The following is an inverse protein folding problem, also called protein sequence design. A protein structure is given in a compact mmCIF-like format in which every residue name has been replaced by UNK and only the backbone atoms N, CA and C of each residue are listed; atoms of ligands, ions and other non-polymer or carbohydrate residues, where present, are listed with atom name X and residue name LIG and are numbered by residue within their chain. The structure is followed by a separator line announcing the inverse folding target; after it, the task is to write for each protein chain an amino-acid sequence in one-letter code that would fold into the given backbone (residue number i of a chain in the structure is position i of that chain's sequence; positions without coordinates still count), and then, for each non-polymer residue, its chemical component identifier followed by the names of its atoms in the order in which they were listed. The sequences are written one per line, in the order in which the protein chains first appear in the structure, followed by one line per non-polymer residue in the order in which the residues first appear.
data_IF_700140205752
#
_entry.id   IF_700140205752
#
_cell.length_a   1.000
_cell.length_b   1.000
_cell.length_c   1.000
_cell.angle_alpha   90.00
_cell.angle_beta   90.00
_cell.angle_gamma   90.00
#
_symmetry.space_group_name_H-M   'P 1'
#
loop_
_entity.id
_entity.type
_entity.pdbx_description
1 polymer ?
#
# COMPACT_ATOMS: atom_id res chain seq x y z
N UNK A 1 -10.70 1.39 -18.13
CA UNK A 1 -8.47 1.07 -18.60
C UNK A 1 -8.49 -0.75 -17.68
N UNK A 2 -8.00 -1.72 -17.46
CA UNK A 2 -8.64 -2.55 -17.47
C UNK A 2 -7.60 -2.64 -16.41
N UNK A 3 -8.38 -3.57 -15.09
CA UNK A 3 -7.31 -3.77 -13.93
C UNK A 3 -6.26 -5.05 -14.45
N UNK A 4 -5.16 -5.10 -14.25
CA UNK A 4 -4.28 -6.35 -14.66
C UNK A 4 -3.41 -6.49 -13.65
N UNK A 5 -3.50 -6.52 -12.22
CA UNK A 5 -2.42 -6.41 -11.25
C UNK A 5 -2.84 -8.04 -10.68
N UNK A 6 -4.84 -8.30 -10.72
CA UNK A 6 -5.25 -8.98 -9.50
C UNK A 6 -4.67 -9.80 -8.81
N UNK A 7 -4.08 -10.00 -8.15
CA UNK A 7 -4.31 -11.11 -6.71
C UNK A 7 -5.45 -10.83 -6.17
N UNK A 8 -6.06 -11.84 -6.86
CA UNK A 8 -8.00 -11.27 -6.35
C UNK A 8 -8.30 -13.08 -5.15
N UNK A 9 -8.96 -12.06 -4.45
CA UNK A 9 -9.39 -12.92 -3.40
C UNK A 9 -10.27 -14.64 -3.19
N UNK A 10 -11.19 -14.61 -4.81
CA UNK A 10 -12.01 -15.97 -4.85
C UNK A 10 -11.59 -16.26 -6.41
N UNK A 11 -11.54 -17.55 -6.32
CA UNK A 11 -11.23 -18.44 -7.65
C UNK A 11 -12.28 -18.18 -8.69
N UNK A 12 -13.70 -17.40 -8.36
CA UNK A 12 -14.57 -17.19 -9.40
C UNK A 12 -14.09 -15.47 -10.04
N UNK A 13 -13.62 -14.76 -9.28
CA UNK A 13 -12.95 -13.62 -9.71
C UNK A 13 -12.28 -13.60 -10.98
N UNK A 14 -11.33 -14.83 -11.19
CA UNK A 14 -10.44 -15.07 -12.34
C UNK A 14 -11.31 -15.24 -13.31
N UNK A 15 -10.55 -14.93 -14.72
CA UNK A 15 -10.93 -15.45 -15.98
C UNK A 15 -9.92 -16.36 -16.25
N UNK A 16 -9.96 -17.48 -17.02
CA UNK A 16 -9.28 -18.37 -17.40
C UNK A 16 -7.92 -18.20 -17.88
N UNK A 17 -7.41 -16.85 -18.08
CA UNK A 17 -6.44 -16.23 -18.65
C UNK A 17 -5.84 -15.66 -17.45
N UNK A 18 -6.14 -14.62 -16.98
CA UNK A 18 -5.39 -14.16 -15.46
C UNK A 18 -4.94 -15.55 -14.57
N UNK A 19 -5.57 -16.25 -14.21
CA UNK A 19 -4.94 -17.38 -13.35
C UNK A 19 -4.20 -18.13 -14.29
N UNK A 20 -4.58 -18.34 -15.41
CA UNK A 20 -3.22 -19.13 -15.95
C UNK A 20 -1.85 -18.08 -16.15
N UNK A 21 -1.96 -16.74 -16.08
CA UNK A 21 -1.09 -16.22 -16.22
C UNK A 21 0.09 -16.44 -14.51
N UNK A 22 -1.06 -16.06 -13.63
CA UNK A 22 -0.73 -16.61 -12.18
C UNK A 22 0.27 -17.72 -12.30
N UNK A 23 -0.15 -18.66 -12.46
CA UNK A 23 0.54 -20.30 -12.77
C UNK A 23 1.49 -20.22 -13.55
N UNK A 24 2.06 -19.76 -14.60
CA UNK A 24 3.35 -18.77 -15.21
C UNK A 24 4.42 -18.02 -14.54
N UNK A 25 3.91 -17.18 -13.39
CA UNK A 25 4.40 -16.83 -12.80
C UNK A 25 4.82 -17.76 -11.28
N UNK A 26 4.05 -18.78 -11.04
CA UNK A 26 4.41 -19.71 -9.79
C UNK A 26 5.55 -20.69 -10.36
N UNK A 27 4.90 -21.02 -11.32
CA UNK A 27 6.28 -22.31 -12.17
C UNK A 27 7.56 -21.15 -12.66
N UNK A 28 7.49 -20.02 -12.98
CA UNK A 28 8.70 -19.61 -13.53
C UNK A 28 10.16 -19.01 -12.05
N UNK A 29 9.17 -19.06 -10.61
CA UNK A 29 10.15 -18.96 -9.71
C UNK A 29 10.89 -20.45 -9.36
N UNK A 30 12.18 -20.12 -8.82
CA UNK A 30 13.52 -21.25 -8.72
C UNK A 30 12.83 -22.05 -7.56
N UNK A 31 12.62 -23.23 -7.67
CA UNK A 31 11.81 -24.01 -5.84
C UNK A 31 12.75 -24.09 -4.98
N UNK A 32 13.90 -23.34 -5.11
CA UNK A 32 15.09 -23.62 -3.96
C UNK A 32 15.71 -22.79 -3.86
N UNK A 33 15.71 -21.71 -2.61
CA UNK A 33 15.81 -21.23 -1.50
C UNK A 33 15.16 -19.59 -1.46
N UNK A 34 14.76 -19.66 -0.17
CA UNK A 34 14.53 -17.89 0.58
C UNK A 34 13.53 -17.29 -0.49
N UNK A 35 12.90 -17.18 -1.51
CA UNK A 35 11.88 -16.66 -2.25
C UNK A 35 11.20 -16.64 -1.52
N UNK A 36 10.23 -15.54 -0.74
CA UNK A 36 9.46 -15.07 -0.29
C UNK A 36 8.03 -14.67 -1.21
N UNK A 37 8.16 -14.17 -2.48
CA UNK A 37 7.22 -13.71 -3.03
C UNK A 37 7.14 -15.14 -3.42
N UNK A 38 8.19 -16.58 -3.69
CA UNK A 38 7.15 -17.98 -4.10
C UNK A 38 6.85 -18.64 -3.19
N UNK A 39 6.82 -17.94 -1.58
CA UNK A 39 6.12 -18.69 -0.92
C UNK A 39 4.82 -17.87 -0.66
N UNK A 40 4.83 -16.39 -1.13
CA UNK A 40 3.32 -15.48 -1.18
C UNK A 40 2.53 -16.17 -2.18
N UNK A 41 2.81 -16.36 -3.43
CA UNK A 41 2.28 -16.90 -4.43
C UNK A 41 1.71 -18.37 -4.40
N UNK A 42 2.55 -19.47 -3.71
CA UNK A 42 1.87 -20.58 -3.37
C UNK A 42 1.16 -20.55 -2.21
N UNK A 43 1.27 -19.67 -1.61
CA UNK A 43 0.40 -19.72 -0.41
C UNK A 43 -1.16 -19.02 -0.79
N UNK A 44 -1.03 -18.09 -2.06
CA UNK A 44 -1.79 -17.44 -2.45
C UNK A 44 -3.14 -18.61 -3.45
N UNK A 45 -2.33 -19.17 -4.32
CA UNK A 45 -2.66 -20.55 -5.05
C UNK A 45 -3.60 -21.24 -3.83
N UNK A 46 -2.63 -21.79 -2.82
CA UNK A 46 -3.30 -23.17 -2.02
C UNK A 46 -4.69 -22.31 -1.57
N UNK A 47 -5.06 -21.11 -0.72
CA UNK A 47 -6.34 -20.48 -0.49
C UNK A 47 -7.48 -20.18 -1.87
N UNK A 48 -7.03 -19.82 -2.62
CA UNK A 48 -7.47 -19.38 -3.57
C UNK A 48 -8.41 -20.70 -4.34
N UNK A 49 -7.39 -21.60 -4.42
CA UNK A 49 -8.45 -22.91 -5.30
C UNK A 49 -9.10 -23.66 -4.76
N UNK A 50 -8.84 -23.66 -3.07
CA UNK A 50 -9.43 -24.60 -2.44
C UNK A 50 -9.07 -26.13 -2.76
N UNK A 51 -7.82 -26.28 -3.70
CA UNK A 51 -7.57 -28.34 -4.11
C UNK A 51 -7.36 -28.59 -2.66
N UNK A 52 -7.77 -29.83 -2.65
CA UNK A 52 -7.41 -30.59 -1.40
C UNK A 52 -5.92 -31.01 -1.18
N UNK A 53 -5.12 -31.18 -2.60
CA UNK A 53 -3.40 -31.32 -2.20
C UNK A 53 -2.93 -30.11 -2.34
N UNK A 54 -3.53 -29.08 -2.49
CA UNK A 54 -2.71 -27.46 -2.72
C UNK A 54 -1.73 -27.37 -3.39
N UNK A 55 -0.45 -26.93 -2.95
CA UNK A 55 0.72 -27.10 -4.00
C UNK A 55 0.85 -28.43 -4.26
N UNK A 56 0.85 -29.17 -3.87
CA UNK A 56 1.38 -30.83 -4.01
C UNK A 56 1.53 -30.74 -5.22
N UNK A 57 -0.13 -30.25 -6.26
CA UNK A 57 -0.29 -30.30 -7.70
C UNK A 57 1.53 -29.78 -8.06
N UNK A 58 1.91 -28.78 -7.39
CA UNK A 58 2.72 -27.67 -8.45
C UNK A 58 4.34 -28.87 -8.15
N UNK A 59 4.16 -29.36 -6.86
CA UNK A 59 5.50 -29.88 -6.39
C UNK A 59 5.44 -31.98 -6.37
N UNK A 60 4.17 -31.97 -5.85
CA UNK A 60 4.29 -33.38 -6.06
C UNK A 60 3.24 -34.34 -7.20
N UNK A 61 3.72 -33.91 -8.54
CA UNK A 61 2.42 -33.89 -9.09
C UNK A 61 2.24 -35.68 -10.08
N UNK A 62 1.06 -36.15 -9.81
CA UNK A 62 1.20 -37.69 -10.28
C UNK A 62 1.53 -37.78 -11.49
N UNK A 63 1.85 -38.94 -11.17
CA UNK A 63 2.49 -39.24 -12.77
C UNK A 63 1.57 -39.77 -13.33
N UNK A 64 2.24 -38.67 -15.04
CA UNK A 64 1.88 -38.75 -16.09
C UNK A 64 0.79 -37.61 -16.14
N UNK A 65 0.84 -36.51 -15.02
CA UNK A 65 -0.44 -35.74 -15.08
C UNK A 65 0.66 -34.38 -15.89
N UNK A 66 -0.02 -33.43 -16.51
CA UNK A 66 0.22 -32.53 -17.37
C UNK A 66 0.67 -31.13 -16.23
N UNK A 67 1.66 -31.11 -15.82
CA UNK A 67 2.68 -29.98 -15.05
C UNK A 67 2.80 -28.84 -15.66
N UNK A 68 2.73 -28.01 -16.88
CA UNK A 68 2.31 -27.12 -17.47
C UNK A 68 1.23 -26.12 -16.25
N UNK A 69 1.26 -24.56 -16.35
CA UNK A 69 0.46 -23.66 -15.85
C UNK A 69 -1.15 -24.27 -16.63
N UNK A 70 -1.47 -24.62 -17.64
CA UNK A 70 -2.46 -24.90 -18.29
C UNK A 70 -2.81 -26.62 -17.76
N UNK A 71 -1.92 -27.37 -17.63
CA UNK A 71 -2.25 -28.24 -17.37
C UNK A 71 -2.73 -28.85 -15.50
N UNK A 72 -2.10 -27.46 -14.72
CA UNK A 72 -2.55 -27.33 -13.49
C UNK A 72 -3.68 -26.37 -13.38
N UNK A 73 -4.32 -25.62 -14.38
CA UNK A 73 -5.24 -25.06 -14.57
C UNK A 73 -6.54 -25.82 -14.83
N UNK A 74 -6.21 -26.59 -15.84
CA UNK A 74 -7.27 -27.36 -16.13
C UNK A 74 -7.76 -28.46 -15.39
N UNK A 75 -6.81 -29.40 -14.42
CA UNK A 75 -6.98 -30.16 -13.01
C UNK A 75 -8.37 -29.30 -12.38
N UNK A 76 -7.35 -28.11 -11.62
CA UNK A 76 -8.26 -27.27 -10.88
C UNK A 76 -10.01 -26.81 -11.55
N UNK A 77 -9.55 -26.42 -12.83
CA UNK A 77 -11.15 -26.05 -13.02
C UNK A 77 -12.15 -27.49 -13.41
N UNK A 78 -11.30 -28.78 -13.79
CA UNK A 78 -12.26 -29.71 -13.73
C UNK A 78 -12.75 -30.13 -12.79
N UNK A 79 -11.95 -29.92 -11.32
CA UNK A 79 -11.99 -30.40 -9.73
C UNK A 79 -12.99 -29.68 -9.01
N UNK A 80 -13.29 -28.42 -9.23
CA UNK A 80 -14.21 -27.26 -8.68
C UNK A 80 -15.04 -27.78 -9.34
N UNK A 81 -15.40 -27.91 -11.09
CA UNK A 81 -16.85 -28.27 -11.57
C UNK A 81 -17.45 -29.64 -11.41
N UNK A 82 -16.12 -30.96 -10.88
CA UNK A 82 -17.05 -32.34 -9.92
C UNK A 82 -17.58 -31.87 -8.34
N UNK A 83 -16.79 -30.59 -7.90
CA UNK A 83 -17.31 -30.34 -6.77
C UNK A 83 -18.60 -29.48 -6.61
N UNK A 84 -19.02 -28.81 -7.73
CA UNK A 84 -19.74 -27.75 -7.67
C UNK A 84 -20.12 -26.87 -7.06
N UNK A 85 -18.42 -26.33 -7.23
CA UNK A 85 -17.58 -24.70 -6.77
C UNK A 85 -17.66 -23.99 -8.16
N UNK A 86 -18.01 -22.87 -7.91
CA UNK A 86 -17.62 -21.55 -8.65
C UNK A 86 -16.27 -21.66 -9.72
N UNK A 87 -16.72 -21.79 -10.73
CA UNK A 87 -15.31 -21.90 -12.02
C UNK A 87 -15.28 -20.25 -12.14
N UNK A 88 -14.49 -19.85 -13.11
CA UNK A 88 -13.95 -18.78 -13.52
C UNK A 88 -14.49 -17.85 -14.22
N UNK A 89 -14.51 -16.70 -13.85
CA UNK A 89 -15.65 -15.73 -14.41
C UNK A 89 -15.77 -15.24 -16.19
N UNK A 90 -16.43 -14.94 -16.98
CA UNK A 90 -16.64 -14.60 -18.08
C UNK A 90 -14.86 -14.55 -18.49
N UNK A 91 -14.41 -14.44 -19.57
CA UNK A 91 -13.56 -14.08 -20.51
C UNK A 91 -13.89 -12.52 -20.82
N UNK A 92 -12.65 -11.73 -20.00
CA UNK A 92 -12.53 -10.54 -20.55
C UNK A 92 -12.23 -10.11 -21.94
N UNK A 93 -12.45 -9.68 -22.52
CA UNK A 93 -11.90 -9.53 -23.66
C UNK A 93 -10.80 -8.41 -24.18
N UNK A 94 -10.60 -7.20 -23.18
CA UNK A 94 -9.88 -6.66 -23.49
C UNK A 94 -8.46 -6.57 -22.46
N UNK A 95 -8.62 -8.26 -22.09
CA UNK A 95 -7.13 -8.71 -21.17
C UNK A 95 -6.20 -9.16 -22.11
N UNK A 96 -5.46 -8.03 -21.81
CA UNK A 96 -3.67 -8.23 -22.43
C UNK A 96 -3.21 -8.76 -21.01
N UNK A 97 -2.84 -9.64 -20.88
CA UNK A 97 -1.98 -10.02 -19.82
C UNK A 97 -0.65 -8.86 -20.14
N UNK A 98 -0.42 -8.41 -19.12
CA UNK A 98 0.65 -7.29 -18.90
C UNK A 98 1.98 -7.74 -19.78
N UNK A 99 2.35 -7.34 -20.79
CA UNK A 99 3.62 -7.02 -21.50
C UNK A 99 4.54 -7.55 -20.56
N UNK A 100 5.36 -8.42 -20.34
CA UNK A 100 5.88 -9.02 -19.64
C UNK A 100 7.03 -9.05 -20.30
N UNK A 101 8.35 -8.12 -20.83
CA UNK A 101 9.45 -8.93 -20.90
C UNK A 101 9.67 -10.14 -19.88
N UNK A 102 10.65 -11.32 -20.21
CA UNK A 102 11.17 -12.20 -19.57
C UNK A 102 11.69 -12.05 -18.07
N UNK A 103 11.85 -11.75 -16.95
CA UNK A 103 12.67 -11.52 -16.27
C UNK A 103 14.21 -11.63 -16.55
N UNK A 104 15.04 -10.98 -16.52
CA UNK A 104 16.11 -10.68 -16.80
C UNK A 104 16.27 -10.48 -17.61
N UNK A 105 15.24 -8.93 -18.53
CA UNK A 105 15.35 -8.88 -19.66
C UNK A 105 15.67 -7.13 -19.47
N UNK A 106 14.74 -6.63 -18.30
CA UNK A 106 15.32 -4.98 -18.29
C UNK A 106 16.32 -4.61 -17.92
N UNK A 107 17.00 -3.90 -18.14
CA UNK A 107 18.48 -3.09 -17.17
C UNK A 107 18.21 -2.37 -15.98
N UNK A 108 19.12 -2.16 -15.21
CA UNK A 108 18.82 -1.19 -13.57
C UNK A 108 18.53 -0.58 -14.21
N UNK A 109 18.29 0.40 -14.61
CA UNK A 109 18.09 1.79 -15.01
C UNK A 109 16.48 2.07 -15.86
N UNK A 110 15.83 0.83 -16.35
CA UNK A 110 14.94 0.68 -16.95
C UNK A 110 14.11 0.81 -15.74
N UNK A 111 14.03 -0.29 -14.64
CA UNK A 111 13.90 -1.06 -13.53
C UNK A 111 13.67 0.01 -12.41
N UNK A 112 14.18 1.33 -12.61
CA UNK A 112 14.13 2.68 -11.60
C UNK A 112 13.77 3.06 -11.89
N UNK A 113 13.50 3.18 -13.59
CA UNK A 113 12.13 4.54 -14.21
C UNK A 113 11.04 4.12 -14.17
N UNK A 114 11.41 2.59 -13.75
CA UNK A 114 9.40 2.44 -13.95
C UNK A 114 9.01 1.99 -12.36
N UNK A 115 9.94 2.06 -11.12
CA UNK A 115 9.57 2.26 -10.04
C UNK A 115 9.54 3.39 -9.49
N UNK A 116 10.19 4.22 -9.84
CA UNK A 116 10.62 5.61 -9.18
C UNK A 116 9.25 6.40 -9.08
N UNK A 117 9.42 7.03 -7.94
CA UNK A 117 7.75 7.68 -7.34
C UNK A 117 8.55 8.96 -6.38
N UNK A 118 7.94 10.22 -7.04
CA UNK A 118 7.87 11.44 -6.34
C UNK A 118 7.21 11.33 -4.99
N UNK A 119 7.64 12.09 -3.72
CA UNK A 119 7.21 11.97 -2.36
C UNK A 119 7.98 13.37 -1.93
N UNK A 120 7.11 14.00 -1.13
CA UNK A 120 7.17 15.18 -0.20
C UNK A 120 7.13 14.31 1.69
N UNK A 121 8.37 15.26 2.19
CA UNK A 121 8.43 14.72 3.27
C UNK A 121 8.46 16.03 4.18
N UNK A 122 7.49 16.06 4.82
CA UNK A 122 7.09 16.73 6.45
C UNK A 122 8.12 16.19 7.44
N UNK A 123 9.36 17.24 8.16
CA UNK A 123 9.80 17.67 8.76
C UNK A 123 9.25 18.87 9.79
N UNK A 124 10.28 18.37 11.04
CA UNK A 124 9.46 19.34 12.18
C UNK A 124 10.27 20.88 11.95
N UNK A 125 9.98 21.88 11.93
CA UNK A 125 10.16 23.07 11.87
C UNK A 125 10.35 23.80 13.02
N UNK A 126 11.94 24.09 12.85
CA UNK A 126 12.82 24.61 14.04
C UNK A 126 12.12 26.55 14.28
N UNK A 127 11.47 26.94 12.96
CA UNK A 127 11.32 28.33 12.90
C UNK A 127 9.76 29.08 13.12
N UNK A 128 9.60 30.15 13.60
CA UNK A 128 8.70 30.46 14.04
C UNK A 128 6.94 29.83 13.08
N UNK A 129 6.06 29.79 13.33
CA UNK A 129 4.57 29.39 12.62
C UNK A 129 4.55 30.83 11.96
N UNK A 130 4.61 30.49 10.24
CA UNK A 130 4.29 31.70 9.70
C UNK A 130 2.83 32.30 9.16
N UNK A 131 2.21 31.18 9.18
CA UNK A 131 0.86 31.32 8.94
C UNK A 131 0.33 29.83 9.20
N UNK A 132 -0.90 29.98 11.00
CA UNK A 132 -1.02 28.99 11.24
C UNK A 132 -2.64 28.10 10.13
N UNK A 133 -2.75 29.08 9.35
CA UNK A 133 -4.30 28.43 8.14
C UNK A 133 -3.62 27.86 6.90
N UNK A 134 -2.43 27.75 6.86
CA UNK A 134 -1.68 27.52 5.57
C UNK A 134 -0.63 26.74 5.62
N UNK A 135 -0.30 26.31 7.54
CA UNK A 135 0.50 25.39 7.16
C UNK A 135 0.09 23.83 7.92
N UNK A 136 0.99 23.12 7.49
CA UNK A 136 1.32 21.69 7.66
C UNK A 136 1.56 21.56 9.32
N UNK A 137 0.86 20.90 9.89
CA UNK A 137 0.77 20.34 11.56
C UNK A 137 1.00 18.83 11.99
N UNK A 138 1.96 18.09 12.70
CA UNK A 138 1.67 17.06 13.53
C UNK A 138 1.58 17.25 14.88
N UNK A 139 0.56 16.33 15.29
CA UNK A 139 -0.26 16.69 17.08
C UNK A 139 -0.83 18.26 17.03
N UNK A 140 -1.83 18.43 15.34
CA UNK A 140 -2.33 19.34 15.84
C UNK A 140 -3.63 19.44 14.64
N UNK A 141 -4.81 19.97 14.83
CA UNK A 141 -5.84 20.17 13.78
C UNK A 141 -6.29 21.53 14.19
N UNK A 142 -6.12 22.64 13.18
CA UNK A 142 -6.68 23.72 13.10
C UNK A 142 -8.19 24.41 12.68
N UNK A 143 -8.10 23.86 11.24
CA UNK A 143 -8.89 23.59 10.66
C UNK A 143 -10.23 22.91 10.59
N UNK A 144 -11.66 23.05 10.56
CA UNK A 144 -12.11 22.70 10.68
C UNK A 144 -13.51 23.33 9.69
N UNK A 145 -14.39 22.71 9.11
CA UNK A 145 -16.20 23.05 8.61
C UNK A 145 -16.53 23.37 9.86
N UNK A 146 -17.24 24.59 9.33
CA UNK A 146 -18.13 25.81 10.16
C UNK A 146 -18.53 24.72 11.50
N UNK A 147 -19.51 23.73 11.33
CA UNK A 147 -20.34 23.33 12.23
C UNK A 147 -19.16 22.12 12.62
N UNK A 148 -18.11 21.50 12.17
CA UNK A 148 -17.66 20.57 12.72
C UNK A 148 -16.37 20.60 14.15
N UNK A 149 -16.89 19.63 14.58
CA UNK A 149 -16.07 19.92 15.89
C UNK A 149 -14.90 18.51 15.84
N UNK A 150 -13.83 18.29 17.19
CA UNK A 150 -13.26 16.53 17.55
C UNK A 150 -14.48 15.65 17.03
N UNK A 151 -13.86 14.90 15.95
CA UNK A 151 -14.63 13.30 15.31
C UNK A 151 -14.49 12.69 17.02
N UNK A 152 -15.05 11.92 17.20
CA UNK A 152 -15.63 10.95 18.40
C UNK A 152 -15.88 9.77 18.22
N UNK A 153 -15.30 8.33 18.81
CA UNK A 153 -16.06 7.09 18.38
C UNK A 153 -17.56 6.86 18.94
N UNK A 154 -18.21 5.63 18.77
CA UNK A 154 -19.34 5.20 19.21
C UNK A 154 -19.70 5.88 20.78
N UNK A 155 -18.31 5.48 21.46
CA UNK A 155 -18.49 6.08 23.11
C UNK A 155 -18.55 7.29 23.27
N UNK A 156 -18.38 8.42 22.59
CA UNK A 156 -18.45 9.54 22.65
C UNK A 156 -17.13 10.30 22.94
N UNK A 157 -15.92 9.23 22.90
CA UNK A 157 -14.48 10.06 23.60
C UNK A 157 -14.04 10.76 22.06
N UNK A 158 -13.28 11.42 22.31
CA UNK A 158 -12.76 12.88 21.20
C UNK A 158 -11.48 11.49 20.56
N UNK A 159 -11.33 11.50 19.48
CA UNK A 159 -10.22 11.21 18.72
C UNK A 159 -9.10 12.22 18.96
N UNK A 160 -8.12 11.97 18.94
CA UNK A 160 -6.68 12.28 19.01
C UNK A 160 -6.49 13.23 17.69
N UNK A 161 -5.99 14.49 17.69
CA UNK A 161 -5.29 15.21 16.44
C UNK A 161 -3.77 14.75 16.52
N UNK A 162 -3.75 14.12 15.03
CA UNK A 162 -2.65 13.45 15.04
C UNK A 162 -1.62 14.64 13.40
N UNK A 163 -2.55 15.07 12.61
CA UNK A 163 -1.84 15.87 11.63
C UNK A 163 -2.90 16.20 10.77
N UNK A 164 -2.51 17.58 10.61
CA UNK A 164 -3.12 18.51 9.56
C UNK A 164 -1.96 19.00 8.37
N UNK A 165 -2.25 17.93 6.85
CA UNK A 165 -1.67 18.15 5.90
C UNK A 165 -2.26 19.34 4.73
N UNK A 166 -1.51 19.98 4.65
CA UNK A 166 -1.86 21.29 3.62
C UNK A 166 -0.92 21.18 1.96
N UNK A 167 -1.54 20.75 1.27
CA UNK A 167 -1.56 20.05 -0.03
C UNK A 167 -1.15 20.72 -0.95
N UNK A 168 -1.58 22.28 -1.06
CA UNK A 168 -1.41 23.17 -1.96
C UNK A 168 0.45 23.61 -2.11
N UNK A 169 1.25 23.09 -1.70
CA UNK A 169 2.58 23.46 -1.64
C UNK A 169 2.99 21.86 -2.58
N UNK A 170 2.46 20.78 -2.20
CA UNK A 170 3.01 19.26 -2.86
C UNK A 170 3.83 19.54 -4.09
N UNK A 171 5.06 19.24 -4.55
CA UNK A 171 5.64 19.17 -5.98
C UNK A 171 5.44 18.52 -6.86
N UNK A 172 4.22 17.58 -6.60
CA UNK A 172 3.74 16.88 -7.48
C UNK A 172 2.13 16.70 -7.30
N UNK A 173 1.18 16.48 -8.16
CA UNK A 173 -0.39 15.97 -8.26
C UNK A 173 -0.38 14.84 -7.84
N UNK A 174 -0.75 14.08 -6.77
CA UNK A 174 -1.32 12.80 -6.20
C UNK A 174 -2.68 12.33 -7.18
N UNK A 175 -2.48 11.45 -7.98
CA UNK A 175 -3.74 11.32 -8.70
C UNK A 175 -5.16 11.38 -7.53
N UNK A 176 -4.62 10.55 -6.60
CA UNK A 176 -5.94 10.39 -5.82
C UNK A 176 -6.39 11.43 -5.05
N UNK A 177 -5.23 12.37 -4.26
CA UNK A 177 -6.15 13.63 -3.65
C UNK A 177 -6.35 15.03 -5.10
N UNK A 178 -6.48 14.54 -5.90
CA UNK A 178 -7.25 16.26 -7.43
C UNK A 178 -8.33 16.43 -6.58
N UNK A 179 -7.96 18.32 -6.65
CA UNK A 179 -9.54 18.38 -5.95
C UNK A 179 -9.23 18.58 -4.39
N UNK A 180 -8.19 18.18 -3.09
CA UNK A 180 -7.86 18.05 -2.21
C UNK A 180 -6.85 19.04 -2.07
N UNK A 181 -7.32 20.29 -1.16
CA UNK A 181 -6.64 20.82 -0.48
C UNK A 181 -5.83 20.98 1.19
N UNK A 182 -6.46 20.26 1.99
CA UNK A 182 -6.09 19.84 3.10
C UNK A 182 -6.81 18.73 3.74
N UNK A 183 -5.72 17.63 4.12
CA UNK A 183 -6.41 16.61 4.86
C UNK A 183 -6.05 16.83 6.76
N UNK A 184 -7.19 16.32 7.25
CA UNK A 184 -6.77 16.42 8.59
C UNK A 184 -7.18 14.64 9.37
N UNK A 185 -6.25 14.44 9.99
CA UNK A 185 -5.95 13.34 10.78
C UNK A 185 -6.60 12.67 12.22
N UNK A 186 -6.90 12.24 12.19
CA UNK A 186 -7.87 11.70 13.91
C UNK A 186 -7.63 10.00 14.13
N UNK A 187 -6.80 9.82 15.50
CA UNK A 187 -7.04 8.60 15.38
C UNK A 187 -6.93 8.41 16.93
N UNK A 188 -7.61 7.26 17.60
CA UNK A 188 -7.79 6.87 18.92
C UNK A 188 -6.72 6.65 19.73
N UNK A 189 -6.58 6.82 20.97
CA UNK A 189 -5.90 5.82 22.03
C UNK A 189 -6.90 4.65 22.56
N UNK A 190 -6.64 3.24 22.52
CA UNK A 190 -5.51 2.65 21.82
C UNK A 190 -5.45 2.64 20.12
N UNK A 191 -4.79 2.76 19.82
CA UNK A 191 -4.08 3.23 18.48
C UNK A 191 -5.76 2.05 17.18
N UNK A 192 -6.08 2.21 16.38
CA UNK A 192 -7.39 1.36 15.66
C UNK A 192 -6.29 -0.36 15.53
N UNK A 193 -7.83 -1.13 15.33
CA UNK A 193 -7.35 -2.47 14.52
C UNK A 193 -6.96 -2.22 12.99
N UNK A 194 -5.47 -3.27 12.67
CA UNK A 194 -5.34 -3.33 11.12
C UNK A 194 -6.85 -3.21 10.77
N UNK A 195 -6.47 -2.22 9.46
CA UNK A 195 -7.93 -2.42 8.37
C UNK A 195 -9.00 -1.95 8.96
N UNK A 196 -9.26 -1.80 10.12
CA UNK A 196 -10.77 -0.95 11.11
C UNK A 196 -11.22 -0.52 10.20
N UNK A 197 -11.92 -0.46 9.74
CA UNK A 197 -12.84 0.75 8.72
C UNK A 197 -13.06 1.98 9.36
N UNK A 198 -13.03 2.96 8.25
CA UNK A 198 -12.67 4.54 9.01
C UNK A 198 -13.75 5.08 9.54
N UNK A 199 -13.71 5.48 10.78
CA UNK A 199 -15.34 6.25 11.50
C UNK A 199 -14.84 6.23 13.01
N UNK A 200 -14.83 4.98 13.40
CA UNK A 200 -14.78 5.07 14.62
C UNK A 200 -13.64 5.14 15.51
N UNK A 201 -12.34 4.69 15.46
CA UNK A 201 -11.07 4.59 16.26
C UNK A 201 -10.41 5.73 15.10
N UNK A 202 -10.64 5.64 14.06
CA UNK A 202 -9.83 6.54 13.22
C UNK A 202 -10.63 7.72 11.96
N UNK A 203 -10.02 8.39 12.01
CA UNK A 203 -10.82 9.48 10.56
C UNK A 203 -10.00 10.49 9.90
N UNK A 204 -10.21 10.19 8.27
CA UNK A 204 -9.57 11.71 8.04
C UNK A 204 -10.59 12.41 7.28
N UNK A 205 -10.72 13.31 7.14
CA UNK A 205 -11.38 14.52 6.74
C UNK A 205 -10.37 15.03 5.58
N UNK A 206 -10.98 15.05 4.46
CA UNK A 206 -10.74 15.86 3.08
C UNK A 206 -11.45 16.85 2.54
N UNK A 207 -10.39 18.29 2.45
CA UNK A 207 -11.33 19.50 2.23
C UNK A 207 -10.49 20.08 0.79
N UNK A 208 -11.19 20.28 0.10
CA UNK A 208 -11.22 20.99 -1.37
C UNK A 208 -11.33 22.36 -1.35
N UNK A 209 -10.68 23.74 -2.79
CA UNK A 209 -10.67 25.05 -2.26
C UNK A 209 -11.73 25.45 -1.96
N UNK A 210 -13.09 24.83 -2.78
CA UNK A 210 -14.69 25.61 -2.50
C UNK A 210 -15.06 25.14 -0.59
N UNK A 211 -14.35 24.65 0.02
CA UNK A 211 -14.66 24.14 1.56
C UNK A 211 -14.44 25.55 2.43
N UNK A 212 -15.72 26.16 3.17
CA UNK A 212 -14.98 27.30 4.05
C UNK A 212 -14.57 26.42 5.24
N UNK A 213 -13.53 26.59 5.70
CA UNK A 213 -12.93 26.36 6.77
C UNK A 213 -12.66 27.50 7.94
N UNK A 214 -13.00 27.05 8.81
CA UNK A 214 -12.49 28.04 10.09
C UNK A 214 -11.76 27.69 11.09
N UNK A 215 -10.74 28.35 11.95
CA UNK A 215 -9.48 27.98 12.83
C UNK A 215 -10.66 28.28 13.88
N UNK A 216 -10.38 26.65 14.48
CA UNK A 216 -10.76 27.10 15.82
C UNK A 216 -9.63 26.03 16.75
N UNK A 217 -9.29 26.06 17.89
CA UNK A 217 -8.55 25.77 18.64
C UNK A 217 -9.21 24.56 19.63
N UNK A 218 -9.48 23.57 19.53
CA UNK A 218 -10.01 22.40 20.18
C UNK A 218 -9.00 21.48 20.59
N UNK A 219 -8.33 21.33 21.94
CA UNK A 219 -7.68 20.31 22.57
C UNK A 219 -8.33 19.28 23.14
N UNK A 220 -7.59 18.37 22.69
CA UNK A 220 -8.31 16.89 23.40
C UNK A 220 -7.14 16.34 24.30
N UNK A 221 -7.85 16.14 25.37
CA UNK A 221 -6.88 15.90 26.38
C UNK A 221 -6.70 14.44 26.64
N UNK A 222 -4.93 14.41 26.96
CA UNK A 222 -4.52 12.91 26.87
C UNK A 222 -3.66 12.69 25.59
N UNK A 223 -3.77 13.76 24.95
CA UNK A 223 -2.44 13.42 23.63
C UNK A 223 -1.65 14.01 23.67
N UNK A 224 -0.24 12.84 23.83
CA UNK A 224 1.09 12.87 24.02
C UNK A 224 2.05 13.48 22.80
N UNK A 225 1.41 13.59 21.42
CA UNK A 225 1.96 14.23 20.66
C UNK A 225 2.50 15.45 20.67
N UNK A 226 3.44 15.95 20.77
CA UNK A 226 3.88 17.72 20.89
C UNK A 226 3.65 17.96 19.42
N UNK A 227 2.45 18.98 20.02
CA UNK A 227 1.50 19.70 18.09
C UNK A 227 3.18 21.03 18.15
N UNK A 228 3.59 20.93 16.83
CA UNK A 228 4.25 21.53 15.50
C UNK A 228 4.12 21.64 14.86
N UNK A 229 4.42 22.63 14.20
CA UNK A 229 4.61 23.08 12.31
C UNK A 229 5.51 22.27 11.63
N UNK A 230 5.09 21.84 10.63
CA UNK A 230 6.01 21.10 9.56
C UNK A 230 6.86 21.96 8.51
N UNK A 231 7.71 21.48 7.97
CA UNK A 231 8.10 22.21 6.72
C UNK A 231 8.29 20.90 5.98
N UNK A 232 7.40 21.43 4.23
CA UNK A 232 7.59 20.75 3.41
C UNK A 232 9.12 20.34 2.72
N UNK A 233 9.55 19.30 2.46
CA UNK A 233 11.01 18.99 1.95
C UNK A 233 10.90 17.98 0.56
N UNK A 234 10.82 18.02 -0.87
CA UNK A 234 10.99 17.59 -1.88
C UNK A 234 11.84 16.65 -1.89
N UNK A 235 11.08 15.05 -1.73
CA UNK A 235 12.15 13.66 -2.51
C UNK A 235 11.49 13.91 -4.06
N UNK A 236 12.35 14.34 -4.85
CA UNK A 236 12.71 13.55 -6.40
C UNK A 236 12.37 12.36 -6.59
N UNK A 237 13.08 11.72 -5.98
CA UNK A 237 13.02 10.05 -6.47
C UNK A 237 12.79 9.27 -4.73
N UNK A 238 12.04 8.95 -4.54
CA UNK A 238 11.38 7.77 -3.65
C UNK A 238 11.34 5.98 -4.16
N UNK A 239 11.98 4.85 -3.83
CA UNK A 239 12.59 3.39 -4.01
C UNK A 239 11.54 2.50 -2.96
N UNK A 240 11.21 1.50 -3.41
CA UNK A 240 10.77 0.96 -2.43
C UNK A 240 11.17 0.01 -1.52
N UNK A 241 11.25 -0.58 -0.32
CA UNK A 241 12.21 -1.40 0.47
C UNK A 241 12.18 -2.70 -0.25
N UNK A 242 12.96 -3.52 0.28
CA UNK A 242 12.58 -5.18 0.13
C UNK A 242 11.78 -5.48 0.93
N UNK A 243 10.68 -6.33 0.39
CA UNK A 243 9.63 -7.03 0.63
C UNK A 243 8.77 -5.69 1.36
N UNK A 244 9.00 -4.52 1.07
CA UNK A 244 7.85 -3.19 1.58
C UNK A 244 6.69 -2.82 1.09
N UNK A 245 5.99 -4.32 -0.11
CA UNK A 245 4.91 -3.63 -0.83
C UNK A 245 4.87 -2.65 -1.94
N UNK A 246 3.43 -2.65 -2.44
CA UNK A 246 3.74 -1.28 -3.70
C UNK A 246 4.42 -1.53 -4.83
N UNK A 247 5.23 -2.63 -4.86
CA UNK A 247 6.09 -2.81 -6.19
C UNK A 247 5.11 -3.75 -6.87
N UNK A 248 5.55 -3.69 -8.40
CA UNK A 248 4.42 -4.62 -9.11
C UNK A 248 4.84 -6.26 -9.34
N UNK A 249 4.82 -7.01 -9.30
CA UNK A 249 5.16 -8.30 -9.37
C UNK A 249 6.22 -8.34 -10.48
N UNK A 250 6.19 -7.62 -11.17
CA UNK A 250 7.38 -7.95 -12.71
C UNK A 250 8.41 -7.17 -12.43
N UNK A 251 8.13 -6.22 -11.76
CA UNK A 251 9.46 -5.42 -11.63
C UNK A 251 9.87 -6.07 -10.36
N UNK A 252 8.79 -6.63 -9.22
CA UNK A 252 9.95 -7.57 -8.67
C UNK A 252 10.89 -8.81 -8.69
N UNK A 253 10.37 -9.59 -10.08
CA UNK A 253 11.20 -10.02 -10.60
C UNK A 253 12.36 -10.01 -11.40
N UNK A 254 11.80 -8.48 -11.89
CA UNK A 254 13.37 -8.10 -12.42
C UNK A 254 14.64 -7.67 -11.53
N UNK A 255 14.13 -7.15 -10.24
CA UNK A 255 15.43 -7.00 -8.94
C UNK A 255 15.86 -8.16 -9.02
N UNK A 256 14.96 -9.15 -8.96
CA UNK A 256 15.81 -10.49 -8.60
C UNK A 256 16.31 -11.18 -9.12
N UNK A 257 16.60 -11.35 -10.87
CA UNK A 257 17.36 -11.52 -11.84
C UNK A 257 18.29 -10.64 -11.73
N UNK A 258 18.03 -8.78 -11.22
CA UNK A 258 19.30 -8.44 -11.40
C UNK A 258 20.19 -8.42 -10.13
N UNK A 259 19.54 -9.09 -9.11
CA UNK A 259 20.39 -9.31 -7.85
C UNK A 259 21.17 -10.88 -8.45
N UNK A 260 20.61 -11.68 -8.72
CA UNK A 260 21.01 -12.97 -9.09
C UNK A 260 21.97 -12.98 -10.55
N UNK A 261 22.26 -12.10 -11.25
CA UNK A 261 23.05 -11.78 -12.17
C UNK A 261 24.31 -11.09 -11.64
N UNK A 262 24.32 -10.70 -10.92
CA UNK A 262 25.00 -9.51 -9.62
C UNK A 262 25.24 -8.09 -10.37
N UNK A 263 24.44 -7.69 -10.89
CA UNK A 263 24.26 -6.03 -11.40
C UNK A 263 23.89 -5.60 -10.09
N UNK A 264 23.11 -5.88 -9.36
CA UNK A 264 22.69 -5.15 -7.82
C UNK A 264 23.54 -6.42 -6.71
N UNK A 265 23.48 -5.62 -5.43
CA UNK A 265 24.32 -6.16 -4.57
C UNK A 265 22.71 -6.16 -3.67
N UNK A 266 21.62 -5.69 -4.31
CA UNK A 266 20.21 -5.48 -3.17
C UNK A 266 19.25 -4.21 -3.86
N UNK A 267 18.29 -3.98 -2.80
CA UNK A 267 17.47 -3.06 -3.29
C UNK A 267 17.66 -1.96 -2.99
N UNK A 268 18.99 -1.93 -2.17
CA UNK A 268 20.10 -0.61 -1.84
C UNK A 268 19.97 0.38 -2.99
N UNK A 269 20.71 -0.50 -4.25
CA UNK A 269 21.13 -0.24 -5.00
C UNK A 269 20.53 0.77 -6.66
N UNK A 270 18.94 0.38 -6.03
CA UNK A 270 17.33 0.66 -6.90
C UNK A 270 17.49 2.49 -6.20
N UNK A 271 18.14 2.70 -5.00
CA UNK A 271 18.20 4.22 -5.01
C UNK A 271 17.59 4.19 -3.29
N UNK A 272 16.97 5.62 -3.02
CA UNK A 272 16.73 5.96 -1.21
C UNK A 272 15.15 5.86 -1.34
N UNK A 273 15.21 5.70 -0.42
CA UNK A 273 13.39 5.61 0.52
C UNK A 273 13.68 6.70 1.90
N UNK A 274 12.53 7.42 1.77
CA UNK A 274 12.04 8.09 2.46
C UNK A 274 11.50 7.90 3.78
N UNK A 275 11.79 7.88 5.20
CA UNK A 275 11.26 6.62 6.10
C UNK A 275 10.23 8.02 7.12
N UNK A 276 10.12 9.29 6.83
CA UNK A 276 9.74 10.23 7.60
C UNK A 276 8.27 10.53 7.17
N UNK A 277 7.53 11.43 8.07
CA UNK A 277 5.94 12.01 7.77
C UNK A 277 5.98 12.14 6.07
N UNK A 278 5.43 11.84 4.98
CA UNK A 278 5.51 11.63 3.68
C UNK A 278 3.90 12.05 3.48
N UNK A 279 4.01 12.77 2.11
CA UNK A 279 2.86 12.34 1.29
C UNK A 279 3.75 11.83 -0.12
N UNK A 280 3.07 10.63 -0.80
CA UNK A 280 3.39 9.98 -2.27
C UNK A 280 4.55 9.40 -1.92
N UNK A 281 5.52 8.42 -2.85
CA UNK A 281 6.56 7.76 -3.07
C UNK A 281 5.91 6.46 -2.36
N UNK A 282 7.27 5.31 -1.50
CA UNK A 282 6.63 4.06 -1.30
C UNK A 282 6.27 3.87 0.51
N UNK A 283 5.22 3.10 0.90
CA UNK A 283 5.12 2.95 2.41
C UNK A 283 6.54 2.44 3.39
N UNK A 284 6.67 2.39 4.40
CA UNK A 284 8.05 2.55 4.98
C UNK A 284 7.43 1.14 6.03
N UNK A 285 7.51 -0.18 5.65
CA UNK A 285 7.44 -1.11 6.50
C UNK A 285 9.08 -1.86 7.41
N UNK A 286 8.40 -1.95 8.46
CA UNK A 286 9.51 -2.68 9.56
C UNK A 286 9.31 -4.04 9.32
N UNK A 287 8.27 -4.74 9.00
CA UNK A 287 8.23 -6.40 8.99
C UNK A 287 7.29 -6.12 7.22
N UNK A 288 7.46 -7.85 6.97
CA UNK A 288 7.37 -7.89 5.45
C UNK A 288 5.80 -6.74 4.62
N UNK A 289 5.98 -6.07 4.10
CA UNK A 289 4.95 -5.28 3.96
C UNK A 289 3.62 -6.03 3.19
N UNK A 290 2.68 -5.18 3.33
CA UNK A 290 1.60 -6.25 2.73
C UNK A 290 0.87 -5.30 1.85
N UNK A 291 -0.13 -5.95 1.18
CA UNK A 291 -0.78 -5.38 -0.11
C UNK A 291 -2.65 -5.51 0.52
N UNK A 292 -3.05 -3.91 0.63
CA UNK A 292 -4.59 -4.11 0.75
C UNK A 292 -4.85 -4.06 -0.15
N UNK A 293 -4.51 -4.45 -1.63
CA UNK A 293 -5.24 -4.99 -2.14
C UNK A 293 -4.96 -4.27 -2.82
N UNK A 294 -5.59 -4.39 -4.82
CA UNK A 294 -5.09 -3.48 -5.75
C UNK A 294 -5.52 -2.17 -6.46
N UNK A 295 -7.07 -2.37 -6.10
CA UNK A 295 -7.40 -0.88 -6.26
C UNK A 295 -7.22 0.54 -5.24
N UNK A 296 -6.37 -0.17 -4.19
CA UNK A 296 -5.74 0.74 -3.14
C UNK A 296 -3.83 1.09 -3.90
N UNK A 297 -4.16 2.55 -3.61
CA UNK A 297 -2.32 3.18 -3.78
C UNK A 297 -2.03 3.63 -2.28
N UNK A 298 -1.24 3.94 -1.88
CA UNK A 298 -0.17 4.28 -0.97
C UNK A 298 -0.27 5.81 -1.27
N UNK A 299 -0.82 6.49 -0.17
CA UNK A 299 -1.04 8.26 -0.07
C UNK A 299 0.12 8.73 0.92
N UNK A 300 -0.05 7.97 1.58
CA UNK A 300 0.62 9.12 2.87
C UNK A 300 1.00 8.23 4.05
N UNK A 301 2.25 8.62 4.58
CA UNK A 301 2.62 7.62 6.10
C UNK A 301 2.73 8.62 7.39
N UNK A 302 2.37 8.77 8.42
CA UNK A 302 3.00 9.36 9.39
C UNK A 302 3.72 8.21 10.45
N UNK A 303 5.26 8.95 10.46
CA UNK A 303 5.84 7.84 11.41
C UNK A 303 6.37 8.09 12.53
N UNK A 304 6.67 7.36 13.66
CA UNK A 304 7.56 7.60 14.88
C UNK A 304 8.33 8.87 14.78
N UNK A 305 8.67 10.01 15.64
CA UNK A 305 9.40 10.78 15.62
C UNK A 305 9.56 11.27 17.47
N UNK A 306 10.60 10.91 17.70
CA UNK A 306 11.37 11.28 18.96
C UNK A 306 10.83 12.65 19.48
N UNK A 307 11.28 13.51 18.40
CA UNK A 307 10.83 15.02 18.66
C UNK A 307 10.03 15.98 18.49
N UNK A 308 8.84 15.20 18.31
CA UNK A 308 7.56 15.43 18.61
C UNK A 308 6.82 14.46 19.77
N UNK A 309 7.45 13.76 20.31
CA UNK A 309 7.04 12.42 21.52
C UNK A 309 5.87 11.88 20.51
N UNK A 310 6.24 11.63 19.45
CA UNK A 310 4.90 10.19 18.77
C UNK A 310 5.80 8.97 18.57
N UNK A 311 5.18 7.98 18.95
CA UNK A 311 6.10 6.23 18.66
C UNK A 311 4.48 5.70 18.51
N UNK A 312 4.56 5.56 17.36
CA UNK A 312 3.80 4.58 16.54
C UNK A 312 4.18 3.27 17.31
N UNK A 313 3.81 2.46 18.40
CA UNK A 313 3.80 1.55 19.00
C UNK A 313 5.22 1.02 19.20
N UNK A 314 6.06 1.01 18.28
CA UNK A 314 7.77 0.62 18.92
C UNK A 314 8.62 1.30 17.40
N UNK A 315 8.54 2.50 17.14
CA UNK A 315 9.46 2.93 16.03
C UNK A 315 8.43 2.74 14.99
N UNK A 316 7.37 2.72 15.03
CA UNK A 316 6.59 2.08 13.42
C UNK A 316 6.16 3.36 12.78
N UNK A 317 5.15 3.04 11.99
CA UNK A 317 4.75 4.19 10.78
C UNK A 317 2.85 3.50 10.84
N UNK A 318 2.08 5.22 10.28
CA UNK A 318 0.66 4.74 10.62
C UNK A 318 0.78 4.94 8.60
N UNK A 319 0.18 4.10 8.17
CA UNK A 319 0.28 3.75 6.12
C UNK A 319 -1.19 4.05 6.10
N UNK A 320 -1.56 5.31 5.11
CA UNK A 320 -2.70 5.05 4.53
C UNK A 320 -2.79 4.86 2.62
N UNK A 321 -3.47 4.21 2.43
CA UNK A 321 -4.05 3.99 1.23
C UNK A 321 -5.64 4.22 0.99
N UNK A 322 -5.57 4.65 -0.60
CA UNK A 322 -7.04 5.15 -0.62
C UNK A 322 -7.44 4.52 -2.11
N UNK A 323 -8.02 3.69 -1.95
CA UNK A 323 -9.33 2.87 -3.50
C UNK A 323 -9.52 4.33 -4.30
N UNK A 324 -8.64 3.87 -6.13
CA UNK A 324 -8.94 4.57 -7.20
C UNK A 324 -9.98 3.80 -7.77
N UNK A 325 -11.27 3.33 -6.88
CA UNK A 325 -12.22 2.60 -7.51
C UNK A 325 -13.19 3.03 -6.71
N UNK A 326 -13.35 3.16 -5.10
CA UNK A 326 -14.31 3.54 -4.84
C UNK A 326 -13.84 5.15 -3.84
N UNK A 327 -12.62 5.15 -3.77
CA UNK A 327 -12.08 6.40 -3.12
C UNK A 327 -12.34 5.85 -1.48
N UNK A 328 -12.32 4.64 -0.69
CA UNK A 328 -12.20 4.47 0.51
C UNK A 328 -10.99 4.53 1.29
N UNK A 329 -10.62 4.94 2.04
CA UNK A 329 -9.30 4.59 3.05
C UNK A 329 -9.30 3.43 3.75
N UNK A 330 -8.23 2.85 3.67
CA UNK A 330 -7.39 2.41 4.60
C UNK A 330 -6.34 2.55 5.74
N UNK A 331 -6.53 2.21 6.81
CA UNK A 331 -5.22 2.25 7.65
C UNK A 331 -4.42 0.87 7.97
N UNK A 332 -3.14 1.03 7.94
CA UNK A 332 -2.52 -0.16 8.62
C UNK A 332 -1.21 0.28 8.99
N UNK A 333 -0.72 -0.50 9.71
CA UNK A 333 0.40 0.26 10.69
C UNK A 333 1.41 -1.23 11.21
N UNK A 334 2.56 -0.94 10.93
CA UNK A 334 3.62 -2.39 11.82
C UNK A 334 4.52 -1.75 12.28
N UNK A 335 5.64 -1.95 13.17
CA UNK A 335 6.74 -1.58 13.92
C UNK A 335 7.54 -2.68 14.33
N UNK A 336 9.01 -2.59 14.84
CA UNK A 336 9.72 -3.53 14.68
C UNK A 336 9.54 -4.25 15.97
#
# INVERSE_FOLDING_TARGET
MSNHGVSKQHFSDYTEAEFLHCMEQILGTEPHGRDRQAERLLHHFAEVTEYPDSTDLIFWPEEGSDTSAKGITDIIRQWREANGLPGFKAADPDYQPPRHEPPGSMGIGEVKKLLVRPAAEFVVSDGPSKDQVVESWIGKVSLYGLEEGVPKNDQGVELHPYAQLHLGSLPFKHPLLDGVSVITVFVAEPLPEAFEPMGNNWLIREYGPDNVLVPKELPVAGSTIQAVPLKLVPVAEDFPLWDGGGTPSYLEAEIVELERSGQIEGHEDLGTHAYGHKVGGYPSFCQPGIDPGEDFEFVFQISSDPKINLNVVDSGSLMFWKSKVTGEWVLYYDFY
#
